data_IF_351092491031
#
_entry.id   IF_351092491031
#
_cell.length_a   1.000
_cell.length_b   1.000
_cell.length_c   1.000
_cell.angle_alpha   90.00
_cell.angle_beta   90.00
_cell.angle_gamma   90.00
#
_symmetry.space_group_name_H-M   'P 1'
#
loop_
_entity.id
_entity.type
_entity.pdbx_description
1 polymer ?
#
# COMPACT_ATOMS: atom_id res chain seq x y z
N UNK A 1 9.68 20.48 18.36
CA UNK A 1 10.20 19.53 17.04
C UNK A 1 9.24 19.98 16.06
N UNK A 2 9.90 20.50 14.63
CA UNK A 2 9.31 21.39 13.57
C UNK A 2 10.30 20.83 12.58
N UNK A 3 8.97 20.59 11.60
CA UNK A 3 10.19 19.79 10.43
C UNK A 3 9.34 20.94 9.11
N UNK A 4 10.00 21.16 8.22
CA UNK A 4 10.40 21.78 7.24
C UNK A 4 10.78 21.21 5.65
N UNK A 5 9.57 21.01 4.96
CA UNK A 5 9.82 20.08 3.39
C UNK A 5 10.34 21.63 2.52
N UNK A 6 11.90 20.93 1.88
CA UNK A 6 12.30 21.76 0.64
C UNK A 6 12.14 20.70 -0.27
N UNK A 7 12.29 21.36 -2.02
CA UNK A 7 12.64 20.58 -2.69
C UNK A 7 10.95 20.53 -3.98
N UNK A 8 9.95 19.93 -3.27
CA UNK A 8 8.40 20.15 -3.85
C UNK A 8 8.26 21.93 -4.84
N UNK A 9 8.82 22.34 -5.70
CA UNK A 9 8.77 23.06 -6.77
C UNK A 9 7.97 23.23 -8.16
N UNK A 10 7.57 23.89 -8.27
CA UNK A 10 6.28 23.97 -9.36
C UNK A 10 6.81 23.13 -10.29
N UNK A 11 8.24 23.58 -10.94
CA UNK A 11 8.73 23.09 -12.42
C UNK A 11 9.01 21.70 -11.97
N UNK A 12 9.44 21.35 -10.75
CA UNK A 12 9.56 19.77 -10.33
C UNK A 12 8.15 18.82 -10.92
N UNK A 13 7.23 19.50 -10.20
CA UNK A 13 6.07 18.89 -10.26
C UNK A 13 5.52 18.44 -11.46
N UNK A 14 6.02 20.20 -12.72
CA UNK A 14 5.32 19.54 -13.73
C UNK A 14 5.92 18.96 -14.96
N UNK A 15 7.74 19.17 -14.33
CA UNK A 15 9.02 18.29 -15.28
C UNK A 15 7.96 16.36 -15.09
N UNK A 16 7.35 16.13 -13.67
CA UNK A 16 7.17 14.40 -13.62
C UNK A 16 5.54 14.87 -14.65
N UNK A 17 4.84 15.60 -14.36
CA UNK A 17 3.80 15.04 -15.44
C UNK A 17 3.54 14.36 -16.73
N UNK A 18 2.70 12.98 -16.75
CA UNK A 18 3.31 12.16 -17.65
C UNK A 18 2.61 12.53 -18.88
N UNK A 19 3.55 12.62 -20.05
CA UNK A 19 3.05 13.05 -21.44
C UNK A 19 2.11 11.89 -22.15
N UNK A 20 2.25 10.88 -21.96
CA UNK A 20 0.54 9.95 -22.35
C UNK A 20 -0.35 9.43 -21.97
N UNK A 21 -1.09 10.90 -21.25
CA UNK A 21 -2.54 10.54 -21.39
C UNK A 21 -3.02 10.85 -19.96
N UNK A 22 -2.32 12.16 -18.78
CA UNK A 22 -2.86 11.85 -17.58
C UNK A 22 -3.13 13.49 -17.32
N UNK A 23 -3.13 14.53 -18.00
CA UNK A 23 -3.39 16.05 -18.11
C UNK A 23 -4.86 16.29 -17.33
N UNK A 24 -5.62 15.73 -16.17
CA UNK A 24 -6.45 15.46 -16.05
C UNK A 24 -6.70 17.06 -15.11
N UNK A 25 -8.00 17.81 -14.79
CA UNK A 25 -8.63 18.59 -13.71
C UNK A 25 -7.97 18.19 -12.52
N UNK A 26 -7.71 17.20 -12.30
CA UNK A 26 -7.19 16.61 -11.07
C UNK A 26 -5.66 16.83 -10.76
N UNK A 27 -5.01 16.87 -11.99
CA UNK A 27 -3.59 16.71 -11.81
C UNK A 27 -3.46 18.48 -11.55
N UNK A 28 -3.87 19.39 -12.07
CA UNK A 28 -3.64 20.26 -12.32
C UNK A 28 -3.58 20.84 -10.71
N UNK A 29 -5.07 20.67 -10.07
CA UNK A 29 -5.97 20.67 -8.38
C UNK A 29 -4.50 19.97 -7.46
N UNK A 30 -4.17 18.40 -7.91
CA UNK A 30 -3.08 17.69 -6.95
C UNK A 30 -1.77 18.67 -6.67
N UNK A 31 -1.32 19.01 -8.11
CA UNK A 31 -0.08 19.44 -8.19
C UNK A 31 -0.24 21.25 -7.31
N UNK A 32 -1.20 21.43 -7.30
CA UNK A 32 -1.49 23.21 -6.54
C UNK A 32 -1.56 22.71 -4.70
N UNK A 33 -2.15 21.64 -4.87
CA UNK A 33 -2.16 21.12 -3.32
C UNK A 33 -0.85 20.48 -2.76
N UNK A 34 0.01 20.19 -3.12
CA UNK A 34 1.58 19.52 -3.00
C UNK A 34 2.46 20.66 -2.82
N UNK A 35 2.01 21.56 -4.28
CA UNK A 35 2.90 22.86 -4.20
C UNK A 35 2.41 23.68 -3.01
N UNK A 36 1.33 23.69 -2.28
CA UNK A 36 1.05 24.56 -1.19
C UNK A 36 1.87 24.34 0.48
N UNK A 37 2.11 22.90 -0.49
CA UNK A 37 2.99 22.47 1.14
C UNK A 37 4.07 22.79 1.22
N UNK A 38 4.95 23.82 0.33
CA UNK A 38 6.55 24.08 0.18
C UNK A 38 6.33 25.12 1.27
N UNK A 39 7.32 25.11 2.05
CA UNK A 39 7.97 26.33 3.20
C UNK A 39 6.91 26.54 4.46
N UNK A 40 6.05 25.32 4.06
CA UNK A 40 5.10 24.81 5.78
C UNK A 40 5.89 24.67 6.80
N UNK A 41 5.76 24.55 7.89
CA UNK A 41 6.12 24.50 9.11
C UNK A 41 5.44 23.54 9.79
N UNK A 42 5.73 21.97 9.70
CA UNK A 42 5.25 20.99 10.38
C UNK A 42 5.43 20.91 11.97
N UNK A 43 4.70 21.02 12.72
CA UNK A 43 4.58 21.07 14.20
C UNK A 43 4.08 19.66 14.97
N UNK A 44 4.35 19.14 15.39
CA UNK A 44 4.14 17.98 16.18
C UNK A 44 3.11 18.01 16.71
N UNK A 45 2.35 17.21 16.67
CA UNK A 45 0.53 17.36 17.09
C UNK A 45 0.71 16.13 18.28
N UNK A 46 1.03 14.54 17.83
CA UNK A 46 0.41 13.97 18.42
C UNK A 46 1.04 12.06 18.48
N UNK A 47 1.50 11.67 19.22
CA UNK A 47 2.09 10.29 18.92
C UNK A 47 1.13 9.28 19.43
N UNK A 48 0.41 8.39 18.56
CA UNK A 48 -0.46 7.56 18.65
C UNK A 48 0.77 5.86 19.26
N UNK A 49 0.57 5.42 20.01
CA UNK A 49 1.11 4.24 20.18
C UNK A 49 0.24 2.84 20.08
N UNK A 50 0.04 2.43 19.35
CA UNK A 50 -1.01 1.12 18.89
C UNK A 50 0.17 0.40 18.81
N UNK A 51 -0.52 -0.80 17.88
CA UNK A 51 0.62 -1.69 17.21
C UNK A 51 1.72 -1.16 16.29
N UNK A 52 1.27 -0.28 15.64
CA UNK A 52 2.04 0.57 14.98
C UNK A 52 2.47 2.32 15.46
N UNK A 53 3.41 2.34 15.79
CA UNK A 53 3.58 3.70 16.42
C UNK A 53 3.34 4.40 14.93
N UNK A 54 2.65 5.95 14.93
CA UNK A 54 2.35 6.72 14.54
C UNK A 54 2.76 8.54 14.95
N UNK A 55 3.49 8.99 14.74
CA UNK A 55 3.56 10.43 14.91
C UNK A 55 3.39 11.23 13.84
N UNK A 56 2.67 11.96 14.31
CA UNK A 56 1.66 12.99 13.46
C UNK A 56 2.14 14.43 13.27
N UNK A 57 2.39 14.82 12.52
CA UNK A 57 2.87 16.57 13.06
C UNK A 57 2.05 17.31 11.66
N UNK A 58 1.43 18.70 12.07
CA UNK A 58 0.42 19.34 11.12
C UNK A 58 0.89 20.59 11.29
N UNK A 59 0.53 20.60 9.55
CA UNK A 59 0.50 22.40 9.45
C UNK A 59 -0.82 23.35 9.89
N UNK A 60 -0.60 24.68 10.84
CA UNK A 60 -1.38 25.51 11.75
C UNK A 60 -1.89 26.60 10.39
N UNK A 61 -3.25 26.88 10.15
CA UNK A 61 -4.57 26.48 10.82
C UNK A 61 -4.71 25.21 9.49
N UNK A 62 -4.24 25.54 8.38
CA UNK A 62 -4.56 23.98 7.16
C UNK A 62 -3.24 23.99 6.23
N UNK A 63 -3.17 23.07 5.45
CA UNK A 63 -2.23 22.58 4.53
C UNK A 63 -2.10 21.39 4.35
N UNK A 64 -1.64 20.28 5.09
CA UNK A 64 -1.67 19.45 5.72
C UNK A 64 -0.77 18.88 6.84
N UNK A 65 -0.34 17.84 6.80
CA UNK A 65 0.06 16.69 7.83
C UNK A 65 1.55 15.82 7.35
N UNK A 66 2.18 15.57 8.20
CA UNK A 66 3.45 13.96 8.26
C UNK A 66 2.66 13.18 9.22
N UNK A 67 3.06 12.29 8.62
CA UNK A 67 3.21 11.05 9.53
C UNK A 67 4.10 9.92 9.98
N UNK A 68 5.05 10.32 10.51
CA UNK A 68 5.92 9.17 10.60
C UNK A 68 5.35 7.63 10.64
N UNK A 69 5.28 6.67 10.57
CA UNK A 69 4.97 5.50 10.33
C UNK A 69 6.38 4.43 11.56
N UNK A 70 6.05 3.48 12.22
CA UNK A 70 7.08 2.87 12.64
C UNK A 70 6.18 1.52 13.57
N UNK A 71 5.87 0.71 12.12
CA UNK A 71 5.33 -1.06 12.18
C UNK A 71 6.42 -2.19 12.33
N UNK A 72 7.69 -1.95 12.35
CA UNK A 72 8.77 -2.51 12.54
C UNK A 72 9.08 -3.24 11.31
N UNK A 73 8.28 -3.00 10.11
CA UNK A 73 9.07 -3.98 8.66
C UNK A 73 9.35 -2.69 8.11
N UNK A 74 8.91 -1.73 7.71
CA UNK A 74 8.70 -0.91 6.78
C UNK A 74 8.82 0.52 7.23
N UNK A 75 9.56 1.50 8.28
CA UNK A 75 9.05 2.11 8.60
C UNK A 75 9.09 3.70 7.78
N UNK A 76 8.69 4.41 7.67
CA UNK A 76 8.41 5.36 6.64
C UNK A 76 8.20 7.11 7.14
N UNK A 77 8.32 7.94 6.20
CA UNK A 77 7.12 9.58 6.53
C UNK A 77 6.35 8.82 5.43
N UNK A 78 5.70 9.99 5.77
CA UNK A 78 4.22 9.89 4.75
C UNK A 78 4.03 11.40 5.02
N UNK A 79 3.63 12.31 3.81
CA UNK A 79 3.06 13.78 3.54
C UNK A 79 2.01 13.48 3.07
N UNK A 80 1.10 14.24 3.83
CA UNK A 80 -0.50 14.13 3.08
C UNK A 80 -0.71 16.01 3.02
N UNK A 81 -1.24 16.16 1.51
CA UNK A 81 -1.74 17.75 1.57
C UNK A 81 -3.64 17.13 2.10
N UNK A 82 -4.29 18.85 2.44
CA UNK A 82 -5.23 18.34 2.78
C UNK A 82 -6.45 18.15 1.52
N UNK A 83 -6.94 16.99 1.79
CA UNK A 83 -8.27 16.73 1.00
C UNK A 83 -9.35 17.90 1.40
N UNK A 84 -9.98 17.99 0.14
CA UNK A 84 -11.30 19.05 0.04
C UNK A 84 -12.53 17.89 0.63
N UNK A 85 -13.40 19.00 1.40
CA UNK A 85 -14.65 18.10 1.96
C UNK A 85 -15.68 17.56 1.42
N UNK A 86 -15.62 18.28 -0.10
CA UNK A 86 -16.31 17.62 -0.81
C UNK A 86 -15.69 16.13 -1.38
N UNK A 87 -16.77 15.13 -1.50
CA UNK A 87 -16.87 14.19 -2.25
C UNK A 87 -16.02 14.11 -3.71
N UNK A 88 -15.14 13.32 -4.15
CA UNK A 88 -15.21 13.53 -5.49
C UNK A 88 -13.67 12.77 -5.74
N UNK A 89 -12.84 12.88 -6.86
CA UNK A 89 -11.87 12.64 -7.60
C UNK A 89 -10.92 12.95 -6.54
N UNK A 90 -10.60 14.55 -6.87
CA UNK A 90 -9.04 14.98 -5.61
C UNK A 90 -9.22 14.25 -4.61
N UNK A 91 -10.59 14.67 -3.80
CA UNK A 91 -10.71 13.76 -2.62
C UNK A 91 -10.20 12.04 -2.05
N UNK A 92 -9.96 11.61 -3.06
CA UNK A 92 -9.63 9.95 -3.20
C UNK A 92 -8.10 10.09 -3.43
N UNK A 93 -7.19 11.21 -4.22
CA UNK A 93 -6.63 11.48 -4.41
C UNK A 93 -5.37 11.78 -3.12
N UNK A 94 -6.21 12.81 -2.79
CA UNK A 94 -5.26 13.38 -1.28
C UNK A 94 -5.54 13.07 0.21
N UNK A 95 -6.70 11.89 0.04
CA UNK A 95 -6.47 10.82 1.04
C UNK A 95 -5.49 9.87 1.34
N UNK A 96 -4.88 9.49 0.07
CA UNK A 96 -3.51 8.89 -0.44
C UNK A 96 -2.40 9.91 -0.04
N UNK A 97 -0.93 9.22 0.48
CA UNK A 97 -0.11 9.92 0.88
C UNK A 97 0.45 10.65 -0.99
N UNK A 98 1.08 11.58 -0.17
CA UNK A 98 1.56 12.78 -1.75
C UNK A 98 2.68 12.47 -2.03
N UNK A 99 3.60 12.22 -0.82
CA UNK A 99 4.70 12.00 -0.92
C UNK A 99 5.46 11.02 0.27
N UNK A 100 6.49 10.41 0.05
CA UNK A 100 6.81 8.92 0.90
C UNK A 100 8.61 8.84 1.34
N UNK A 101 8.86 8.94 2.44
CA UNK A 101 10.17 8.35 2.21
C UNK A 101 10.56 7.21 3.09
N UNK A 102 10.74 5.90 2.54
CA UNK A 102 11.36 4.98 3.11
C UNK A 102 12.80 5.32 4.42
N UNK A 103 12.79 4.38 5.49
CA UNK A 103 13.25 4.80 6.67
C UNK A 103 14.30 3.65 6.62
N UNK A 104 15.54 4.23 5.88
CA UNK A 104 16.33 2.25 6.15
C UNK A 104 17.22 2.08 7.38
N UNK A 105 17.40 1.33 7.64
CA UNK A 105 18.07 0.97 8.71
C UNK A 105 19.59 1.74 9.32
N UNK A 106 19.96 1.95 9.98
CA UNK A 106 21.38 2.42 10.03
C UNK A 106 20.99 4.50 9.16
N UNK A 107 20.02 4.74 8.97
CA UNK A 107 19.69 6.45 8.35
C UNK A 107 19.36 6.80 9.54
N UNK A 108 19.82 7.30 10.85
CA UNK A 108 19.19 8.18 11.99
C UNK A 108 19.18 9.79 11.03
N UNK A 109 19.69 10.48 10.48
CA UNK A 109 19.83 11.02 9.10
C UNK A 109 18.03 11.41 8.71
N UNK A 110 18.11 10.18 8.24
CA UNK A 110 16.58 10.38 7.51
C UNK A 110 15.06 10.37 8.31
N UNK A 111 15.54 9.90 10.37
CA UNK A 111 14.51 10.75 11.01
C UNK A 111 14.50 11.63 11.63
N UNK A 112 16.08 12.73 11.39
CA UNK A 112 16.11 13.91 12.12
C UNK A 112 16.61 14.91 11.38
N UNK A 113 16.68 14.61 10.64
CA UNK A 113 18.01 15.64 9.79
C UNK A 113 17.40 15.86 8.16
N UNK A 114 16.56 15.00 7.59
CA UNK A 114 16.09 15.61 6.39
C UNK A 114 17.25 14.89 5.33
N UNK A 115 17.80 14.09 5.53
CA UNK A 115 18.59 13.22 4.86
C UNK A 115 18.24 12.04 4.06
N UNK A 116 17.17 11.24 3.37
CA UNK A 116 16.25 10.81 2.98
C UNK A 116 15.59 11.09 1.71
N UNK A 117 15.75 9.72 0.79
CA UNK A 117 15.48 9.93 -0.82
C UNK A 117 13.52 10.23 -0.41
N UNK A 118 13.23 10.57 -0.97
CA UNK A 118 11.65 11.04 -1.25
C UNK A 118 10.90 10.98 -2.64
N UNK A 119 10.22 10.34 -2.48
CA UNK A 119 9.26 9.72 -3.45
C UNK A 119 8.08 10.29 -3.63
N UNK A 120 7.83 11.17 -4.62
CA UNK A 120 6.58 11.77 -4.63
C UNK A 120 5.24 10.51 -5.59
N UNK A 121 4.21 10.44 -4.83
CA UNK A 121 2.92 9.53 -5.12
C UNK A 121 2.30 10.14 -6.71
N UNK A 122 2.85 10.09 -7.36
CA UNK A 122 1.76 11.14 -8.85
C UNK A 122 0.28 10.28 -8.55
N UNK A 123 -0.73 11.01 -9.33
CA UNK A 123 -2.04 10.77 -9.12
C UNK A 123 -2.14 10.28 -10.89
N UNK A 124 -1.14 8.83 -10.65
CA UNK A 124 -1.35 8.60 -12.31
C UNK A 124 -1.53 6.81 -11.98
N UNK A 125 -2.58 6.43 -12.82
CA UNK A 125 -2.87 4.93 -12.93
C UNK A 125 -1.97 4.51 -13.80
N UNK A 126 -1.18 2.91 -14.18
CA UNK A 126 -0.62 2.36 -14.79
C UNK A 126 -1.72 0.66 -14.79
N UNK A 127 -2.24 0.65 -15.60
CA UNK A 127 -3.19 -0.92 -15.86
C UNK A 127 -2.07 -1.66 -16.78
N UNK A 128 -2.20 -3.33 -16.08
CA UNK A 128 -1.00 -4.34 -16.99
C UNK A 128 -2.01 -5.66 -16.70
N UNK A 129 -2.28 -6.51 -17.36
CA UNK A 129 -2.37 -7.61 -17.13
C UNK A 129 -1.24 -8.80 -16.30
N UNK A 130 -1.98 -8.62 -15.36
CA UNK A 130 -1.37 -10.14 -14.81
C UNK A 130 -1.65 -11.39 -15.25
N UNK A 131 -1.06 -12.28 -14.82
CA UNK A 131 -1.70 -13.71 -14.87
C UNK A 131 -1.40 -14.29 -13.15
N UNK A 132 -2.23 -15.36 -13.08
CA UNK A 132 -2.98 -15.39 -12.02
C UNK A 132 -3.44 -17.08 -12.19
N UNK A 133 -2.94 -18.01 -11.69
CA UNK A 133 -2.70 -19.43 -11.80
C UNK A 133 -3.41 -20.21 -10.07
N UNK A 134 -3.94 -20.83 -10.83
CA UNK A 134 -4.21 -21.33 -9.10
C UNK A 134 -3.22 -23.20 -9.28
N UNK A 135 -2.54 -23.23 -7.76
CA UNK A 135 -1.85 -24.01 -7.83
C UNK A 135 -2.15 -24.98 -6.09
N UNK A 136 -1.28 -26.03 -5.97
CA UNK A 136 -1.52 -26.81 -4.70
C UNK A 136 -2.96 -27.89 -4.84
N UNK A 137 -2.86 -27.71 -3.18
CA UNK A 137 -4.17 -28.84 -3.06
C UNK A 137 -5.34 -27.97 -3.09
N UNK A 138 -6.63 -28.65 -3.36
CA UNK A 138 -7.99 -27.66 -3.43
C UNK A 138 -8.23 -28.15 -1.97
N UNK A 139 -8.98 -26.58 -1.44
CA UNK A 139 -8.95 -26.99 -0.07
C UNK A 139 -10.69 -25.96 -0.28
N UNK A 140 -11.69 -25.84 0.81
CA UNK A 140 -13.18 -25.52 0.81
C UNK A 140 -12.52 -23.76 1.06
N UNK A 141 -13.65 -23.45 -0.05
CA UNK A 141 -14.23 -21.76 0.20
C UNK A 141 -14.05 -21.91 1.12
N UNK A 142 -14.08 -20.16 1.99
CA UNK A 142 -14.62 -19.81 3.28
C UNK A 142 -16.37 -20.18 3.23
N UNK A 143 -16.63 -19.62 1.94
CA UNK A 143 -18.60 -20.13 2.17
C UNK A 143 -19.28 -21.78 2.36
N UNK A 144 -18.45 -22.37 1.83
CA UNK A 144 -18.49 -24.04 1.79
C UNK A 144 -17.75 -23.76 3.50
N UNK A 145 -16.85 -23.94 3.81
CA UNK A 145 -16.84 -24.47 5.24
C UNK A 145 -17.53 -23.66 5.96
N UNK A 146 -18.21 -22.02 6.21
CA UNK A 146 -18.92 -22.38 7.02
C UNK A 146 -20.76 -22.52 6.94
N UNK A 147 -20.83 -23.41 5.73
CA UNK A 147 -22.28 -23.97 5.77
C UNK A 147 -23.21 -23.61 4.68
N UNK A 148 -22.66 -22.54 3.85
CA UNK A 148 -23.74 -22.16 2.74
C UNK A 148 -24.13 -22.81 1.70
N UNK A 149 -24.93 -22.87 1.39
CA UNK A 149 -25.96 -24.10 0.83
C UNK A 149 -26.05 -23.48 -0.90
N UNK A 150 -26.69 -24.58 -2.27
CA UNK A 150 -26.87 -23.67 -3.32
C UNK A 150 -25.36 -24.04 -3.82
N UNK A 151 -25.18 -22.89 -4.56
CA UNK A 151 -24.10 -22.68 -5.40
C UNK A 151 -22.27 -22.61 -4.50
N UNK A 152 -22.52 -22.63 -3.43
CA UNK A 152 -21.37 -22.83 -2.25
C UNK A 152 -21.16 -23.97 -2.19
N UNK A 153 -22.12 -25.02 -2.00
CA UNK A 153 -21.85 -26.03 -1.38
C UNK A 153 -20.83 -27.00 -1.99
N UNK A 154 -20.02 -27.22 -0.82
CA UNK A 154 -19.00 -28.45 -1.48
C UNK A 154 -18.07 -27.36 -2.45
N UNK A 155 -18.11 -25.96 -2.26
CA UNK A 155 -17.06 -25.42 -3.39
C UNK A 155 -15.66 -25.36 -2.92
N UNK A 156 -14.90 -25.28 -3.88
CA UNK A 156 -13.00 -25.56 -3.51
C UNK A 156 -12.44 -24.64 -4.17
N UNK A 157 -11.51 -24.14 -3.73
CA UNK A 157 -10.62 -23.09 -4.38
C UNK A 157 -8.89 -23.66 -3.88
N UNK A 158 -7.83 -23.06 -4.90
CA UNK A 158 -6.86 -23.62 -4.49
C UNK A 158 -5.97 -22.95 -3.36
N UNK A 159 -5.14 -23.82 -2.76
CA UNK A 159 -4.27 -23.57 -1.80
C UNK A 159 -3.15 -22.27 -1.80
N UNK A 160 -2.86 -22.95 -3.52
CA UNK A 160 -1.93 -21.18 -3.43
C UNK A 160 -2.07 -20.87 -4.88
N UNK A 161 -1.95 -19.69 -4.93
CA UNK A 161 -1.79 -19.19 -6.58
C UNK A 161 -0.58 -18.55 -6.84
N UNK A 162 0.08 -18.96 -8.20
CA UNK A 162 1.32 -18.56 -9.22
C UNK A 162 1.06 -17.30 -9.69
N UNK A 163 1.25 -16.18 -9.35
CA UNK A 163 1.25 -14.81 -9.70
C UNK A 163 2.50 -14.19 -11.08
N UNK A 164 2.29 -13.77 -11.66
CA UNK A 164 3.71 -13.42 -12.67
C UNK A 164 2.78 -11.99 -13.47
N UNK A 165 3.74 -11.01 -13.50
CA UNK A 165 3.42 -9.74 -14.07
C UNK A 165 4.51 -9.75 -15.12
N UNK A 166 3.47 -8.50 -16.79
CA UNK A 166 5.21 -8.16 -17.38
C UNK A 166 6.22 -7.70 -16.74
N UNK A 167 7.53 -7.85 -17.51
CA UNK A 167 8.69 -7.26 -16.71
C UNK A 167 8.77 -5.74 -17.27
N UNK A 168 7.94 -4.90 -17.79
CA UNK A 168 8.02 -3.63 -18.12
C UNK A 168 6.75 -2.66 -17.03
N UNK A 169 6.34 -3.89 -16.42
CA UNK A 169 4.99 -3.46 -15.65
C UNK A 169 5.88 -3.29 -14.46
N UNK A 170 6.75 -3.96 -14.07
CA UNK A 170 7.47 -4.07 -12.80
C UNK A 170 7.84 -2.68 -12.32
N UNK A 171 8.49 -1.47 -13.64
CA UNK A 171 9.01 -0.32 -13.10
C UNK A 171 8.01 0.50 -12.48
N UNK A 172 6.47 0.68 -12.55
CA UNK A 172 5.33 0.74 -12.29
C UNK A 172 5.22 0.69 -10.76
N UNK A 173 5.71 -0.54 -10.21
CA UNK A 173 5.18 -1.12 -8.95
C UNK A 173 6.32 -1.08 -7.96
N UNK A 174 6.00 -0.60 -6.41
CA UNK A 174 6.37 -0.53 -5.46
C UNK A 174 7.42 -1.26 -5.21
N UNK A 175 6.86 -2.47 -5.85
CA UNK A 175 7.79 -4.20 -5.51
C UNK A 175 7.29 -5.04 -6.38
N UNK A 176 7.50 -5.53 -7.02
CA UNK A 176 7.92 -7.15 -8.14
C UNK A 176 6.21 -7.95 -7.12
N UNK A 177 5.62 -8.09 -7.39
CA UNK A 177 4.31 -8.99 -7.13
C UNK A 177 4.49 -10.11 -7.67
N UNK A 178 5.09 -10.72 -8.50
CA UNK A 178 5.03 -11.84 -9.31
C UNK A 178 5.75 -12.64 -8.05
N UNK A 179 5.14 -13.96 -8.01
CA UNK A 179 5.58 -15.25 -7.12
C UNK A 179 4.11 -15.99 -6.49
N UNK A 180 4.63 -17.13 -5.79
CA UNK A 180 3.91 -18.28 -5.02
C UNK A 180 3.67 -17.67 -3.78
N UNK A 181 1.95 -17.45 -3.84
CA UNK A 181 1.19 -17.16 -2.89
C UNK A 181 0.52 -18.33 -1.97
N UNK A 182 0.60 -18.59 -0.68
CA UNK A 182 0.29 -19.29 -0.10
C UNK A 182 -0.89 -18.66 0.82
N UNK A 183 -2.61 -19.75 0.42
CA UNK A 183 -3.37 -19.17 0.87
C UNK A 183 -3.34 -19.42 2.83
N UNK A 184 -3.76 -17.89 4.04
CA UNK A 184 -4.01 -18.24 5.17
C UNK A 184 -5.41 -18.40 5.00
N UNK A 185 -5.60 -19.85 5.72
CA UNK A 185 -7.12 -19.84 5.42
C UNK A 185 -7.89 -19.74 6.96
N UNK A 186 -7.27 -19.26 7.63
CA UNK A 186 -7.30 -19.01 9.09
C UNK A 186 -7.46 -17.81 9.61
N UNK A 187 -6.99 -16.31 8.93
CA UNK A 187 -6.27 -15.64 8.49
C UNK A 187 -7.24 -14.38 9.78
N UNK A 188 -8.72 -14.49 9.69
CA UNK A 188 -9.67 -14.05 10.23
C UNK A 188 -10.05 -12.49 9.41
N UNK A 189 -9.27 -12.25 7.77
CA UNK A 189 -9.76 -11.58 7.19
C UNK A 189 -11.27 -11.73 6.40
N UNK A 190 -11.52 -10.96 5.11
CA UNK A 190 -12.67 -11.35 4.16
C UNK A 190 -12.73 -12.46 2.93
N UNK A 191 -13.67 -13.58 3.51
CA UNK A 191 -13.76 -14.22 2.54
C UNK A 191 -12.70 -15.29 2.63
N UNK A 192 -11.68 -15.69 4.30
CA UNK A 192 -10.57 -16.09 4.99
C UNK A 192 -10.00 -16.19 3.25
N UNK A 193 -9.49 -14.84 2.19
CA UNK A 193 -8.85 -14.78 1.32
C UNK A 193 -8.11 -14.65 1.34
N UNK A 194 -7.00 -14.57 2.40
CA UNK A 194 -5.57 -13.81 2.73
C UNK A 194 -4.35 -14.42 2.08
N UNK A 195 -3.61 -14.40 0.99
CA UNK A 195 -2.28 -14.96 0.91
C UNK A 195 -1.19 -14.74 0.98
N UNK A 196 -0.48 -15.13 1.77
CA UNK A 196 1.34 -14.47 1.45
C UNK A 196 2.12 -15.23 0.96
N UNK A 197 3.21 -13.95 0.14
CA UNK A 197 4.15 -14.89 -0.74
C UNK A 197 4.83 -15.87 -0.04
N UNK A 198 5.43 -17.01 -0.80
CA UNK A 198 6.24 -18.07 0.21
C UNK A 198 7.30 -18.19 -0.95
N UNK A 199 7.78 -17.79 -1.64
CA UNK A 199 8.43 -18.07 -2.80
C UNK A 199 8.78 -17.00 -4.32
N UNK A 200 9.29 -16.63 -4.47
CA UNK A 200 9.69 -16.23 -6.18
C UNK A 200 9.36 -17.36 -6.59
N UNK A 201 8.58 -16.68 -8.53
CA UNK A 201 8.05 -17.69 -8.78
C UNK A 201 8.91 -18.89 -9.77
N UNK A 202 8.09 -20.03 -9.63
CA UNK A 202 9.28 -21.36 -10.10
C UNK A 202 10.06 -21.62 -8.57
N UNK A 203 10.17 -20.84 -7.61
CA UNK A 203 11.45 -21.19 -6.71
C UNK A 203 10.82 -22.04 -5.34
N UNK A 204 11.53 -22.62 -4.81
CA UNK A 204 11.11 -23.06 -3.31
C UNK A 204 10.39 -22.53 -2.29
N UNK A 205 9.49 -22.70 -1.46
CA UNK A 205 8.74 -22.60 -0.29
C UNK A 205 10.00 -21.92 0.52
N UNK A 206 9.93 -20.72 1.31
CA UNK A 206 10.79 -20.34 2.22
C UNK A 206 9.45 -20.76 3.51
N UNK A 207 10.25 -21.91 4.25
CA UNK A 207 9.29 -22.29 5.61
C UNK A 207 9.16 -21.36 6.77
N UNK A 208 9.09 -20.25 6.37
CA UNK A 208 9.72 -19.01 7.67
C UNK A 208 10.56 -19.88 9.22
N UNK A 209 10.85 -21.17 9.32
CA UNK A 209 11.59 -21.64 10.04
C UNK A 209 12.86 -21.42 10.30
N UNK A 210 13.56 -19.58 9.75
CA UNK A 210 14.71 -19.10 9.78
C UNK A 210 14.70 -18.63 11.31
N UNK A 211 14.39 -19.22 12.63
CA UNK A 211 14.81 -19.25 13.87
C UNK A 211 16.26 -19.50 14.15
N UNK A 212 17.46 -19.37 12.99
CA UNK A 212 18.81 -19.29 12.83
C UNK A 212 19.46 -18.56 13.60
N UNK A 213 20.06 -17.76 14.34
CA UNK A 213 20.76 -17.12 15.14
C UNK A 213 22.18 -16.83 14.41
N UNK A 214 22.32 -16.57 13.33
CA UNK A 214 22.97 -16.41 12.04
C UNK A 214 22.95 -14.66 11.49
N UNK A 215 23.64 -13.76 11.17
CA UNK A 215 23.60 -12.92 10.51
C UNK A 215 22.78 -13.13 9.14
N UNK A 216 21.87 -13.14 8.84
CA UNK A 216 20.84 -13.07 7.43
C UNK A 216 20.45 -12.12 7.26
N UNK A 217 20.83 -12.04 5.54
CA UNK A 217 20.17 -10.84 4.66
C UNK A 217 19.24 -10.17 5.19
N UNK A 218 18.47 -9.67 4.90
CA UNK A 218 17.17 -9.08 5.12
C UNK A 218 16.49 -9.84 4.66
N UNK A 219 15.81 -10.53 5.02
CA UNK A 219 14.18 -11.00 4.45
C UNK A 219 13.60 -9.89 4.03
N UNK A 220 13.48 -10.54 2.65
CA UNK A 220 12.22 -9.57 1.43
C UNK A 220 10.91 -8.99 2.65
N UNK A 221 10.89 -8.02 2.45
CA UNK A 221 9.66 -7.24 3.13
C UNK A 221 8.39 -8.24 2.50
N UNK A 222 7.25 -8.45 3.45
CA UNK A 222 6.22 -9.56 3.22
C UNK A 222 5.24 -8.76 1.82
N UNK A 223 5.03 -9.53 1.19
CA UNK A 223 4.12 -9.43 0.04
C UNK A 223 2.20 -10.14 0.49
N UNK A 224 1.66 -9.42 0.59
CA UNK A 224 -0.24 -10.23 0.60
C UNK A 224 -0.92 -9.90 -0.83
N UNK A 225 -1.84 -10.97 -0.94
CA UNK A 225 -2.88 -10.21 -1.94
C UNK A 225 -3.92 -11.25 -1.11
N UNK A 226 -5.05 -10.21 -1.00
CA UNK A 226 -6.23 -10.43 -0.43
C UNK A 226 -7.18 -9.35 -0.87
N UNK A 227 -8.62 -9.74 -0.29
CA UNK A 227 -9.83 -9.03 -0.98
C UNK A 227 -9.52 -7.47 0.41
N UNK A 228 -9.75 -6.29 0.28
CA UNK A 228 -9.56 -5.09 0.70
C UNK A 228 -11.26 -4.45 0.88
N UNK A 229 -12.10 -4.91 1.89
CA UNK A 229 -13.57 -4.53 1.58
C UNK A 229 -13.19 -2.77 2.06
N UNK A 230 -13.91 -2.23 1.16
CA UNK A 230 -14.74 -0.31 1.84
C UNK A 230 -15.66 -0.74 2.68
N UNK A 231 -15.09 0.41 3.49
CA UNK A 231 -15.97 0.02 5.59
C UNK A 231 -17.77 0.83 4.79
N UNK A 232 -17.98 1.00 3.61
CA UNK A 232 -19.47 1.54 3.70
C UNK A 232 -19.42 1.41 2.14
N UNK A 233 -19.08 1.02 1.32
CA UNK A 233 -19.19 0.92 -0.03
C UNK A 233 -20.14 -0.22 -0.20
N UNK A 234 -20.35 -0.52 -2.01
CA UNK A 234 -20.68 -1.50 -2.43
C UNK A 234 -20.11 -2.94 -2.29
N UNK A 235 -20.34 -4.12 -1.57
CA UNK A 235 -19.38 -5.04 -2.21
C UNK A 235 -18.55 -5.80 -3.40
N UNK A 236 -19.69 -5.18 -4.46
CA UNK A 236 -19.07 -5.51 -5.58
C UNK A 236 -18.11 -4.47 -5.91
N UNK A 237 -17.98 -3.73 -5.82
CA UNK A 237 -16.37 -2.66 -5.64
C UNK A 237 -15.48 -2.66 -5.17
N UNK A 238 -15.58 -3.84 -4.26
CA UNK A 238 -14.56 -4.32 -3.67
C UNK A 238 -13.43 -5.20 -3.66
N UNK A 239 -12.31 -5.16 -4.25
CA UNK A 239 -11.24 -5.56 -5.16
C UNK A 239 -10.16 -6.39 -3.74
N UNK A 240 -9.59 -7.63 -4.94
CA UNK A 240 -8.19 -7.96 -4.21
C UNK A 240 -7.09 -7.13 -4.88
N UNK A 241 -6.29 -6.71 -3.22
CA UNK A 241 -5.06 -5.83 -3.66
C UNK A 241 -4.20 -6.41 -3.25
N UNK A 242 -2.82 -5.87 -3.29
CA UNK A 242 -1.45 -6.46 -3.25
C UNK A 242 -0.62 -5.32 -2.39
N UNK A 243 -0.30 -5.61 -0.81
CA UNK A 243 -0.02 -5.02 -0.04
C UNK A 243 0.98 -5.55 1.05
N UNK A 244 2.29 -4.67 0.92
CA UNK A 244 3.49 -5.09 2.78
C UNK A 244 2.58 -5.39 3.47
N UNK A 245 1.16 -5.39 3.84
CA UNK A 245 0.34 -5.22 4.89
C UNK A 245 -0.87 -5.53 4.86
N UNK A 246 -1.74 -6.23 6.06
CA UNK A 246 -2.79 -6.99 5.80
C UNK A 246 -3.37 -6.28 7.39
N UNK A 247 -3.37 -5.60 7.70
CA UNK A 247 -4.04 -5.64 9.13
C UNK A 247 -5.16 -4.60 9.20
N UNK A 248 -6.03 -5.01 10.39
CA UNK A 248 -7.50 -3.92 10.20
C UNK A 248 -7.21 -2.62 10.29
N UNK A 249 -7.39 -1.69 9.51
CA UNK A 249 -7.34 0.10 8.98
C UNK A 249 -8.08 0.37 10.75
N UNK A 250 -7.81 1.60 11.04
CA UNK A 250 -8.43 1.92 12.10
C UNK A 250 -8.96 3.35 11.26
N UNK A 251 -9.92 4.10 11.57
CA UNK A 251 -11.48 5.20 10.42
C UNK A 251 -10.67 6.22 10.59
N UNK A 252 -10.41 6.33 9.46
CA UNK A 252 -9.81 6.89 7.86
C UNK A 252 -8.57 7.13 7.40
N UNK A 253 -7.81 5.57 8.22
CA UNK A 253 -6.42 5.13 7.70
C UNK A 253 -6.86 4.37 6.62
N UNK A 254 -5.85 4.24 5.65
CA UNK A 254 -5.94 4.24 4.01
C UNK A 254 -4.80 2.98 3.93
N UNK A 255 -4.99 1.92 3.64
CA UNK A 255 -4.05 1.13 3.24
C UNK A 255 -3.39 1.61 1.90
N UNK A 256 -1.90 1.53 1.65
CA UNK A 256 -0.67 1.76 0.68
C UNK A 256 -0.85 0.22 0.12
N UNK A 257 -1.55 0.71 -1.33
CA UNK A 257 -1.80 -0.68 -2.42
C UNK A 257 -0.02 -0.79 -3.49
N UNK A 258 0.23 -1.90 -3.73
CA UNK A 258 1.06 -1.82 -4.66
C UNK A 258 0.51 -2.26 -5.72
N UNK A 259 -0.41 -3.15 -6.33
CA UNK A 259 -1.40 -3.06 -6.97
C UNK A 259 -2.88 -3.73 -6.74
N UNK A 260 -3.85 -3.35 -7.62
CA UNK A 260 -5.22 -3.56 -7.13
C UNK A 260 -5.29 -4.27 -8.73
N UNK A 261 -6.32 -5.53 -8.41
CA UNK A 261 -7.05 -6.09 -9.74
C UNK A 261 -8.71 -5.80 -9.48
N UNK A 262 -8.76 -5.91 -10.95
CA UNK A 262 -10.33 -5.55 -11.35
C UNK A 262 -11.24 -5.86 -10.53
N UNK A 263 -12.48 -5.19 -10.71
CA UNK A 263 -13.53 -5.01 -9.64
C UNK A 263 -14.02 -6.57 -10.33
N UNK A 264 -14.62 -7.26 -9.66
CA UNK A 264 -15.41 -8.67 -9.92
C UNK A 264 -14.56 -9.72 -10.26
N UNK A 265 -13.03 -9.84 -9.94
CA UNK A 265 -12.05 -10.68 -10.04
C UNK A 265 -11.75 -11.63 -8.34
#
# INVERSE_FOLDING_TARGET
MTLRLKGFTPELIAAMKPKDGGATIEWDRWAAAVTALREKEFRFLTLERTRVWTARYATSPKGGHLELILDGISPEWRLFADAPAEKGPLRALLTRPVARMAVRPGAMAALVDGGGEWELCLPVRHAFEATITGAGAKVETWEARIGLQGKHAGSLRWSHVDVSIPEDAKQHLDADISGRYKLLDKCGGARSALHKRVAALGGAEDDGSSGGGGAAEPAAPPLFLFQDPTRCGDPEDDSFVFAREHRRLAFNEQRVHIAVLDEGW
#
